data_IF_925645137570
#
_entry.id   IF_925645137570
#
_cell.length_a   1.000
_cell.length_b   1.000
_cell.length_c   1.000
_cell.angle_alpha   90.00
_cell.angle_beta   90.00
_cell.angle_gamma   90.00
#
_symmetry.space_group_name_H-M   'P 1'
#
loop_
_entity.id
_entity.type
_entity.pdbx_description
1 polymer ?
#
# COMPACT_ATOMS: atom_id res chain seq x y z
N UNK A 1 2.87 21.13 8.89
CA UNK A 1 3.56 19.74 8.02
C UNK A 1 4.76 20.44 7.61
N UNK A 2 6.81 19.97 7.71
CA UNK A 2 7.10 20.34 7.26
C UNK A 2 7.27 20.30 6.11
N UNK A 3 7.60 20.92 4.78
CA UNK A 3 7.57 21.30 3.14
C UNK A 3 8.12 19.80 3.00
N UNK A 4 8.98 19.15 3.54
CA UNK A 4 9.64 17.91 3.23
C UNK A 4 8.95 16.87 3.34
N UNK A 5 8.15 16.71 4.52
CA UNK A 5 7.27 15.66 4.64
C UNK A 5 5.95 15.89 3.88
N UNK A 6 5.22 16.86 3.62
CA UNK A 6 3.95 16.94 2.78
C UNK A 6 4.91 16.42 1.00
N UNK A 7 6.16 16.32 0.81
CA UNK A 7 6.41 15.94 -0.37
C UNK A 7 6.61 14.25 -0.66
N UNK A 8 7.08 13.96 0.71
CA UNK A 8 7.08 12.29 0.48
C UNK A 8 5.85 11.97 0.75
N UNK A 9 5.05 12.13 1.63
CA UNK A 9 3.19 11.92 1.48
C UNK A 9 2.66 11.75 0.27
N UNK A 10 2.90 13.38 -0.62
CA UNK A 10 2.30 12.93 -1.74
C UNK A 10 3.14 11.92 -2.88
N UNK A 11 4.23 11.98 -2.73
CA UNK A 11 5.05 11.00 -3.88
C UNK A 11 4.53 9.63 -3.50
N UNK A 12 4.26 9.05 -1.68
CA UNK A 12 3.81 7.95 -1.96
C UNK A 12 2.60 7.60 -2.45
N UNK A 13 1.83 8.33 -2.09
CA UNK A 13 0.51 8.35 -2.93
C UNK A 13 -0.18 8.31 -4.22
N UNK A 14 1.48 8.99 -5.38
CA UNK A 14 1.21 8.82 -6.10
C UNK A 14 1.81 7.80 -6.86
N UNK A 15 3.22 7.12 -5.75
CA UNK A 15 2.85 5.84 -6.33
C UNK A 15 2.61 4.88 -6.37
N UNK A 16 1.07 4.72 -5.27
CA UNK A 16 0.22 3.66 -5.22
C UNK A 16 -0.68 3.96 -5.93
N UNK A 17 -0.81 5.88 -5.97
CA UNK A 17 -1.85 5.51 -7.24
C UNK A 17 -1.30 4.87 -8.42
N UNK A 18 -0.53 5.05 -9.07
CA UNK A 18 0.56 4.75 -10.26
C UNK A 18 0.40 3.07 -10.33
N UNK A 19 0.71 2.15 -9.45
CA UNK A 19 0.67 0.92 -9.07
C UNK A 19 -0.99 0.74 -9.02
N UNK A 20 -1.69 1.27 -8.88
CA UNK A 20 -3.17 0.55 -8.93
C UNK A 20 -3.84 1.05 -10.38
N UNK A 21 -3.22 1.66 -10.87
CA UNK A 21 -3.59 2.35 -12.49
C UNK A 21 -2.61 1.61 -14.10
N UNK A 22 -1.20 1.07 -13.10
CA UNK A 22 -0.83 0.14 -14.07
C UNK A 22 -1.04 -0.93 -13.66
N UNK A 23 -1.69 -1.57 -12.70
CA UNK A 23 -2.08 -2.60 -12.24
C UNK A 23 -3.07 -2.92 -12.36
N UNK A 24 -4.31 -2.25 -12.46
CA UNK A 24 -5.73 -2.35 -13.49
C UNK A 24 -5.28 -2.57 -14.71
N UNK A 25 -4.26 -1.74 -15.42
CA UNK A 25 -3.96 -1.76 -16.97
C UNK A 25 -3.65 -2.68 -17.11
N UNK A 26 -2.51 -3.70 -16.60
CA UNK A 26 -2.63 -4.98 -16.89
C UNK A 26 -3.47 -6.24 -16.58
N UNK A 27 -4.20 -6.05 -15.79
CA UNK A 27 -5.60 -6.83 -15.56
C UNK A 27 -5.89 -6.94 -16.73
N UNK A 28 -6.57 -5.71 -16.83
CA UNK A 28 -7.83 -5.15 -17.64
C UNK A 28 -7.07 -6.17 -19.35
N UNK A 29 -6.00 -5.44 -19.67
CA UNK A 29 -5.33 -5.67 -21.18
C UNK A 29 -4.67 -7.19 -21.30
N UNK A 30 -4.35 -7.18 -20.16
CA UNK A 30 -3.27 -8.73 -20.93
C UNK A 30 -4.26 -10.09 -20.52
N UNK A 31 -5.38 -10.10 -19.97
CA UNK A 31 -5.76 -11.44 -20.06
C UNK A 31 -5.53 -12.53 -18.77
N UNK A 32 -4.77 -11.94 -17.88
CA UNK A 32 -3.81 -12.24 -17.34
C UNK A 32 -4.41 -14.09 -16.22
N UNK A 33 -3.43 -15.41 -16.73
CA UNK A 33 -3.90 -16.11 -15.72
C UNK A 33 -3.58 -16.42 -13.70
N UNK A 34 -4.76 -16.37 -13.21
CA UNK A 34 -4.83 -16.17 -11.74
C UNK A 34 -3.59 -15.41 -10.66
N UNK A 35 -2.81 -16.64 -11.06
CA UNK A 35 -0.99 -16.41 -10.90
C UNK A 35 -0.80 -15.22 -10.49
N UNK A 36 -0.89 -14.23 -11.75
CA UNK A 36 -0.09 -13.06 -11.83
C UNK A 36 -1.10 -11.81 -11.16
N UNK A 37 -2.44 -12.43 -11.03
CA UNK A 37 -3.70 -11.15 -10.74
C UNK A 37 -2.73 -11.11 -8.88
N UNK A 38 -2.87 -12.37 -8.23
CA UNK A 38 -1.82 -12.19 -7.00
C UNK A 38 -0.84 -11.54 -6.64
N UNK A 39 0.21 -11.92 -7.44
CA UNK A 39 1.74 -10.77 -7.95
C UNK A 39 1.18 -9.60 -7.86
N UNK A 40 0.04 -9.09 -8.40
CA UNK A 40 0.07 -7.55 -8.38
C UNK A 40 -0.71 -7.10 -7.19
N UNK A 41 -1.67 -8.40 -6.66
CA UNK A 41 -2.43 -7.45 -5.19
C UNK A 41 -1.05 -7.63 -4.37
N UNK A 42 -0.15 -8.36 -4.02
CA UNK A 42 0.48 -8.33 -3.63
C UNK A 42 1.88 -6.94 -3.57
N UNK A 43 2.20 -6.20 -4.46
CA UNK A 43 2.58 -5.48 -4.64
C UNK A 43 1.92 -3.99 -4.67
N UNK A 44 0.54 -4.15 -4.79
CA UNK A 44 -0.46 -3.17 -4.38
C UNK A 44 -0.61 -2.66 -2.88
N UNK A 45 -0.35 -4.14 -2.14
CA UNK A 45 -0.70 -4.51 -0.66
C UNK A 45 1.07 -3.66 -0.23
N UNK A 46 2.01 -4.01 -0.63
CA UNK A 46 3.61 -3.21 -0.05
C UNK A 46 3.29 -1.94 -0.65
N UNK A 47 2.84 -1.35 -1.13
CA UNK A 47 3.11 0.17 -1.55
C UNK A 47 1.65 0.92 -0.52
N UNK A 48 0.99 -0.17 -0.31
CA UNK A 48 -0.11 1.09 0.88
C UNK A 48 0.76 0.60 2.16
N UNK A 49 1.31 -0.45 2.57
CA UNK A 49 1.82 -0.94 3.86
C UNK A 49 2.74 0.63 3.84
N UNK A 50 3.88 0.86 2.81
CA UNK A 50 4.78 1.91 2.83
C UNK A 50 4.09 3.46 2.94
N UNK A 51 2.83 3.40 2.07
CA UNK A 51 2.40 5.07 2.67
C UNK A 51 1.24 4.93 3.89
N UNK A 52 0.81 4.22 4.62
CA UNK A 52 0.07 4.26 5.30
C UNK A 52 1.06 4.42 6.29
N UNK A 53 2.17 3.93 6.96
CA UNK A 53 3.33 4.00 7.28
C UNK A 53 4.11 4.91 7.58
N UNK A 54 4.46 5.84 6.45
CA UNK A 54 5.39 6.75 6.10
C UNK A 54 4.41 7.56 6.84
N UNK A 55 2.40 7.96 6.57
CA UNK A 55 1.89 8.78 7.29
C UNK A 55 1.77 8.53 8.65
N UNK A 56 2.02 6.91 9.17
CA UNK A 56 1.72 7.42 10.91
C UNK A 56 2.98 8.10 11.05
N UNK A 57 4.31 7.45 10.40
CA UNK A 57 5.56 8.02 11.17
C UNK A 57 5.14 9.73 11.10
N UNK A 58 4.81 10.08 10.11
CA UNK A 58 4.54 11.88 9.62
C UNK A 58 3.86 12.20 11.02
N UNK A 59 2.25 11.29 10.84
CA UNK A 59 1.61 12.48 12.01
C UNK A 59 2.14 12.35 13.95
N UNK A 60 2.87 10.73 14.08
CA UNK A 60 3.51 10.63 15.11
C UNK A 60 4.30 11.93 15.29
N UNK A 61 5.42 12.13 14.89
CA UNK A 61 6.56 13.50 14.55
C UNK A 61 5.70 14.68 15.03
N UNK A 62 4.35 14.97 14.53
CA UNK A 62 3.74 15.92 14.93
C UNK A 62 2.91 16.21 15.94
N UNK A 63 2.99 15.02 16.71
CA UNK A 63 2.03 14.69 18.07
C UNK A 63 0.37 14.43 17.67
N UNK A 64 0.26 14.08 16.57
CA UNK A 64 -1.29 13.65 15.82
C UNK A 64 -1.21 12.39 16.25
N UNK A 65 -0.88 12.27 18.26
CA UNK A 65 -1.28 10.67 18.15
C UNK A 65 -2.81 9.80 17.42
N UNK A 66 -4.13 10.64 17.29
CA UNK A 66 -5.25 9.56 16.89
C UNK A 66 -5.13 9.32 15.67
N UNK A 67 -4.76 10.19 14.79
CA UNK A 67 -4.31 10.07 13.36
C UNK A 67 -3.18 9.24 12.87
N UNK A 68 -2.10 9.14 13.94
CA UNK A 68 -1.13 8.29 13.82
C UNK A 68 -1.29 6.90 13.96
N UNK A 69 -2.41 6.15 15.04
CA UNK A 69 -3.24 5.35 15.46
C UNK A 69 -3.50 4.68 14.34
N UNK A 70 -4.74 5.23 14.06
CA UNK A 70 -5.29 4.89 12.95
C UNK A 70 -4.44 4.58 11.36
N UNK A 71 -3.31 5.63 11.13
CA UNK A 71 -2.79 5.05 10.08
C UNK A 71 -1.77 3.72 10.32
N UNK A 72 -1.37 3.84 11.23
CA UNK A 72 -0.60 1.89 12.28
C UNK A 72 -1.98 1.34 11.85
N UNK A 73 -3.02 1.24 12.19
CA UNK A 73 -4.11 0.46 12.41
C UNK A 73 -4.37 0.19 10.69
N UNK A 74 -4.04 0.71 9.72
CA UNK A 74 -4.09 0.54 8.37
C UNK A 74 -3.06 -0.45 7.63
N UNK A 75 -1.70 0.42 7.84
CA UNK A 75 -0.55 -0.10 8.16
C UNK A 75 -0.69 -2.05 7.96
N UNK A 76 -1.22 -2.02 9.11
CA UNK A 76 -1.31 -3.78 9.85
C UNK A 76 -2.49 -4.10 8.78
N UNK A 77 -3.39 -3.53 8.34
CA UNK A 77 -4.29 -4.35 7.86
C UNK A 77 -3.97 -4.40 6.23
N UNK A 78 -3.13 -4.14 5.97
CA UNK A 78 -2.26 -4.52 4.41
C UNK A 78 -1.10 -5.63 4.64
N UNK A 79 -0.93 -5.23 5.83
CA UNK A 79 0.21 -6.70 6.34
C UNK A 79 -0.47 -7.74 6.41
N UNK A 80 -1.69 -7.89 7.18
CA UNK A 80 -2.36 -9.24 7.64
C UNK A 80 -2.94 -9.48 5.64
N UNK A 81 -3.48 -8.56 4.93
CA UNK A 81 -4.17 -8.83 3.64
C UNK A 81 -2.63 -9.53 2.66
N UNK A 82 -1.62 -8.99 2.53
CA UNK A 82 -0.48 -9.65 2.32
C UNK A 82 -0.11 -11.13 2.44
N UNK A 83 -0.12 -10.82 3.64
CA UNK A 83 -0.22 -12.78 4.18
C UNK A 83 -0.97 -13.30 3.59
N UNK A 84 -2.13 -12.99 3.66
CA UNK A 84 -3.16 -13.58 3.08
C UNK A 84 -3.08 -14.00 1.40
N UNK A 85 -2.42 -13.53 0.99
CA UNK A 85 -2.73 -13.32 -0.11
C UNK A 85 -1.38 -13.98 -0.64
N UNK A 86 -0.43 -14.13 -0.16
CA UNK A 86 0.79 -14.48 -0.16
C UNK A 86 0.54 -16.46 0.03
N UNK A 87 -0.21 -16.50 1.26
CA UNK A 87 -0.46 -17.76 1.74
C UNK A 87 -1.55 -19.03 0.34
N UNK A 88 -2.71 -17.38 -0.24
CA UNK A 88 -3.59 -18.28 -1.13
C UNK A 88 -2.55 -18.54 -2.25
N UNK A 89 -1.79 -17.59 -3.13
CA UNK A 89 -0.47 -18.25 -3.94
C UNK A 89 0.44 -18.92 -4.00
N UNK A 90 0.87 -19.62 -2.61
CA UNK A 90 1.64 -20.37 -2.12
C UNK A 90 0.69 -21.97 -2.17
N UNK A 91 -0.29 -22.02 -2.37
CA UNK A 91 -1.32 -22.93 -2.16
C UNK A 91 -2.17 -23.27 -3.68
N UNK A 92 -1.97 -22.45 -4.74
CA UNK A 92 -2.41 -22.37 -6.07
C UNK A 92 -1.42 -23.00 -7.14
#
# INVERSE_FOLDING_TARGET
>A
MNKSFKKISIVSDLLLFLSFVVGYCILYFSGIAVGNGFALLLIILVFGLISFFSKAVIYTLNGELRKSIAMYFLSFLYLVLFFVILALMLNS
#
